data_IF_608778007505
#
_entry.id   IF_608778007505
#
_cell.length_a   1.000
_cell.length_b   1.000
_cell.length_c   1.000
_cell.angle_alpha   90.00
_cell.angle_beta   90.00
_cell.angle_gamma   90.00
#
_symmetry.space_group_name_H-M   'P 1'
#
loop_
_entity.id
_entity.type
_entity.pdbx_description
1 polymer ?
#
# COMPACT_ATOMS: atom_id res chain seq x y z
N UNK A 1 -17.85 37.74 -41.13
CA UNK A 1 -19.55 37.07 -40.38
C UNK A 1 -19.29 36.17 -39.69
N UNK A 2 -18.18 36.16 -38.62
CA UNK A 2 -18.06 34.74 -37.93
C UNK A 2 -18.69 34.10 -37.00
N UNK A 3 -19.42 33.33 -36.72
CA UNK A 3 -20.12 32.66 -35.30
C UNK A 3 -19.34 32.64 -34.09
N UNK A 4 -18.86 33.65 -33.99
CA UNK A 4 -18.53 33.00 -32.14
C UNK A 4 -19.02 33.06 -31.04
N UNK A 5 -20.10 31.70 -31.30
CA UNK A 5 -20.75 32.12 -29.66
C UNK A 5 -20.36 30.59 -29.08
N UNK A 6 -20.11 30.28 -27.66
CA UNK A 6 -20.26 28.92 -26.79
C UNK A 6 -21.35 27.85 -27.88
N UNK A 7 -20.35 27.04 -28.38
CA UNK A 7 -21.54 25.73 -28.40
C UNK A 7 -22.51 25.43 -27.11
N UNK A 8 -24.13 25.50 -27.01
CA UNK A 8 -24.64 25.12 -25.70
C UNK A 8 -24.29 23.61 -25.23
N UNK A 9 -24.48 23.30 -24.00
CA UNK A 9 -24.09 22.22 -22.91
C UNK A 9 -24.85 20.90 -23.30
N UNK A 10 -25.56 20.93 -24.41
CA UNK A 10 -26.03 19.95 -24.69
C UNK A 10 -25.12 18.78 -26.24
N UNK A 11 -24.40 19.46 -26.50
CA UNK A 11 -22.99 18.55 -26.80
C UNK A 11 -22.12 17.89 -25.92
N UNK A 12 -22.69 17.74 -24.49
CA UNK A 12 -22.19 16.35 -23.70
C UNK A 12 -23.44 15.93 -23.85
N UNK A 13 -23.13 14.82 -24.60
CA UNK A 13 -23.72 13.68 -24.78
C UNK A 13 -23.17 12.97 -23.68
N UNK A 14 -23.67 12.76 -22.67
CA UNK A 14 -22.97 12.06 -21.43
C UNK A 14 -23.09 10.65 -22.11
N UNK A 15 -21.96 9.91 -22.32
CA UNK A 15 -21.61 8.63 -22.94
C UNK A 15 -22.91 7.70 -22.13
N UNK A 16 -23.21 6.62 -22.79
CA UNK A 16 -24.25 5.88 -21.99
C UNK A 16 -23.42 5.14 -20.73
N UNK A 17 -23.85 4.79 -19.61
CA UNK A 17 -23.17 4.44 -18.91
C UNK A 17 -23.75 2.89 -18.89
N UNK A 18 -22.35 2.05 -19.08
CA UNK A 18 -22.45 0.78 -19.16
C UNK A 18 -23.33 0.16 -17.96
N UNK A 19 -23.81 -0.60 -18.07
CA UNK A 19 -24.56 -1.74 -17.46
C UNK A 19 -23.63 -2.00 -15.96
N UNK A 20 -24.51 -1.38 -15.00
CA UNK A 20 -23.86 -1.35 -13.83
C UNK A 20 -23.59 -3.02 -13.37
N UNK A 21 -23.50 -3.68 -14.15
CA UNK A 21 -23.43 -5.07 -13.40
C UNK A 21 -21.97 -5.74 -13.76
N UNK A 22 -21.31 -5.11 -14.64
CA UNK A 22 -20.23 -4.87 -14.82
C UNK A 22 -19.30 -4.17 -13.68
N UNK A 23 -19.52 -3.69 -13.13
CA UNK A 23 -18.93 -2.70 -12.05
C UNK A 23 -18.03 -3.51 -11.03
N UNK A 24 -17.11 -4.01 -11.57
CA UNK A 24 -15.91 -4.66 -10.66
C UNK A 24 -16.12 -5.26 -9.43
N UNK A 25 -16.81 -6.09 -9.10
CA UNK A 25 -17.66 -6.71 -7.63
C UNK A 25 -15.31 -6.90 -6.66
N UNK A 26 -15.41 -5.70 -6.20
CA UNK A 26 -14.17 -6.06 -5.22
C UNK A 26 -14.14 -7.67 -5.07
N UNK A 27 -12.73 -8.25 -4.77
CA UNK A 27 -12.77 -9.92 -4.90
C UNK A 27 -12.93 -10.11 -3.17
N UNK A 28 -13.47 -11.03 -3.21
CA UNK A 28 -13.82 -11.74 -1.39
C UNK A 28 -13.07 -12.06 -0.51
N UNK A 29 -12.46 -12.42 0.29
CA UNK A 29 -11.29 -13.67 0.94
C UNK A 29 -11.42 -14.85 0.68
N UNK A 30 -10.47 -15.53 0.64
CA UNK A 30 -10.44 -16.83 0.28
C UNK A 30 -12.05 -17.65 1.32
N UNK A 31 -12.31 -18.40 0.82
CA UNK A 31 -12.55 -19.43 2.09
C UNK A 31 -11.64 -20.16 2.86
N UNK A 32 -11.71 -20.24 4.93
CA UNK A 32 -10.79 -20.49 5.04
C UNK A 32 -10.22 -19.27 6.22
N UNK A 33 -9.92 -18.26 5.29
CA UNK A 33 -9.03 -17.70 5.95
C UNK A 33 -9.74 -16.99 7.38
N UNK A 34 -8.91 -16.86 8.46
CA UNK A 34 -8.54 -16.65 9.41
C UNK A 34 -9.54 -15.44 10.01
N UNK A 35 -10.01 -14.57 10.97
CA UNK A 35 -10.81 -12.69 11.49
C UNK A 35 -9.73 -12.07 10.44
N UNK A 36 -8.59 -12.06 11.51
CA UNK A 36 -7.39 -11.09 11.07
C UNK A 36 -7.08 -10.88 9.49
N UNK A 37 -6.73 -12.18 8.91
CA UNK A 37 -6.48 -12.47 7.52
C UNK A 37 -7.86 -12.09 7.04
N UNK A 38 -8.92 -12.12 6.51
CA UNK A 38 -9.85 -11.39 5.95
C UNK A 38 -9.94 -9.93 6.29
N UNK A 39 -9.62 -9.36 7.28
CA UNK A 39 -9.73 -8.30 7.47
C UNK A 39 -8.64 -7.30 7.03
N UNK A 40 -7.23 -8.35 7.00
CA UNK A 40 -6.33 -7.46 6.04
C UNK A 40 -6.59 -7.61 4.76
N UNK A 41 -7.45 -8.50 4.10
CA UNK A 41 -7.64 -8.39 2.54
C UNK A 41 -8.53 -7.02 2.70
N UNK A 42 -9.74 -7.12 3.08
CA UNK A 42 -10.69 -6.52 2.81
C UNK A 42 -9.98 -5.10 3.10
N UNK A 43 -9.05 -4.70 4.01
CA UNK A 43 -8.90 -3.61 4.19
C UNK A 43 -7.56 -3.17 2.54
N UNK A 44 -6.94 -4.13 2.34
CA UNK A 44 -5.92 -3.86 1.51
C UNK A 44 -7.14 -3.79 -0.15
N UNK A 45 -7.74 -4.70 -0.04
CA UNK A 45 -8.67 -4.52 -1.43
C UNK A 45 -9.66 -3.25 -1.04
N UNK A 46 -10.17 -2.44 -0.25
CA UNK A 46 -10.95 -1.64 -0.07
C UNK A 46 -10.02 0.20 -0.54
N UNK A 47 -8.69 -0.10 -0.51
CA UNK A 47 -7.65 0.95 -0.25
C UNK A 47 -7.32 0.97 -2.17
N UNK A 48 -7.44 0.17 -2.77
CA UNK A 48 -7.19 0.34 -4.60
C UNK A 48 -8.67 0.42 -5.14
N UNK A 49 -8.12 0.86 -6.12
CA UNK A 49 -9.41 1.10 -7.33
C UNK A 49 -10.00 -0.02 -7.48
N UNK A 50 -11.05 0.30 -8.02
CA UNK A 50 -12.18 -1.19 -8.51
C UNK A 50 -11.41 -1.78 -10.00
N UNK A 51 -11.16 -2.78 -9.45
CA UNK A 51 -10.52 -4.02 -10.37
C UNK A 51 -9.21 -4.17 -10.81
N UNK A 52 -8.70 -3.20 -9.58
CA UNK A 52 -6.96 -3.54 -9.53
C UNK A 52 -6.17 -4.76 -9.23
N UNK A 53 -7.24 -5.70 -8.66
CA UNK A 53 -6.89 -7.19 -8.14
C UNK A 53 -7.26 -7.91 -9.23
N UNK A 54 -6.74 -7.96 -10.34
CA UNK A 54 -6.87 -9.66 -11.18
C UNK A 54 -6.84 -10.66 -10.52
N UNK A 55 -6.80 -11.77 -11.28
CA UNK A 55 -7.61 -13.21 -10.88
C UNK A 55 -5.91 -13.61 -10.40
N UNK A 56 -4.71 -13.27 -10.82
CA UNK A 56 -3.41 -13.77 -11.25
C UNK A 56 -2.76 -13.24 -9.82
N UNK A 57 -3.39 -11.70 -9.68
CA UNK A 57 -2.83 -11.40 -8.02
C UNK A 57 -3.34 -12.12 -6.90
N UNK A 58 -4.27 -12.56 -6.66
CA UNK A 58 -5.58 -13.20 -5.90
C UNK A 58 -4.72 -13.70 -5.01
N UNK A 59 -3.98 -14.53 -5.41
CA UNK A 59 -3.02 -15.51 -4.53
C UNK A 59 -2.06 -15.44 -4.07
N UNK A 60 -1.36 -13.80 -4.58
CA UNK A 60 -0.29 -13.14 -4.30
C UNK A 60 -0.68 -12.45 -2.62
N UNK A 61 -2.23 -12.26 -3.55
CA UNK A 61 -2.82 -11.68 -2.18
C UNK A 61 -3.08 -12.11 -0.61
N UNK A 62 -3.52 -13.37 -0.96
CA UNK A 62 -3.69 -14.14 0.14
C UNK A 62 -2.75 -14.76 1.04
N UNK A 63 -1.22 -15.09 0.29
CA UNK A 63 -0.38 -14.87 0.93
C UNK A 63 0.51 -13.98 1.38
N UNK A 64 -0.03 -12.55 1.03
CA UNK A 64 0.29 -11.50 1.60
C UNK A 64 -0.48 -11.28 2.90
N UNK A 65 -1.45 -11.70 3.20
CA UNK A 65 -2.21 -11.31 4.03
C UNK A 65 -1.85 -12.67 5.39
N UNK A 66 -1.77 -13.56 4.81
CA UNK A 66 -1.27 -14.80 5.42
C UNK A 66 0.23 -14.23 6.15
N UNK A 67 1.37 -14.12 5.68
CA UNK A 67 2.40 -13.42 6.04
C UNK A 67 2.58 -12.48 7.03
N UNK A 68 1.45 -11.75 6.73
CA UNK A 68 1.53 -10.17 7.75
C UNK A 68 0.99 -10.46 9.27
N UNK A 69 -0.29 -11.36 9.06
CA UNK A 69 -0.61 -11.88 10.38
C UNK A 69 0.52 -12.93 10.80
N UNK A 70 1.13 -13.65 10.18
CA UNK A 70 1.90 -14.46 11.16
C UNK A 70 2.93 -13.77 11.59
N UNK A 71 3.58 -12.51 10.63
CA UNK A 71 4.68 -11.45 10.98
C UNK A 71 3.99 -10.34 12.55
N UNK A 72 2.86 -10.64 12.67
CA UNK A 72 2.37 -9.60 13.73
C UNK A 72 1.99 -11.19 15.27
N UNK A 73 1.87 -12.00 14.62
CA UNK A 73 1.89 -13.07 15.85
C UNK A 73 3.40 -13.26 16.49
N UNK A 74 4.24 -13.51 15.05
CA UNK A 74 5.58 -13.39 16.15
C UNK A 74 6.22 -11.80 16.69
N UNK A 75 6.11 -11.01 16.01
CA UNK A 75 6.16 -9.75 17.35
C UNK A 75 5.35 -9.57 18.14
N UNK A 76 3.86 -10.37 18.71
CA UNK A 76 3.54 -9.81 19.62
C UNK A 76 3.82 -10.90 20.51
N UNK A 77 4.57 -12.51 20.21
CA UNK A 77 5.15 -13.06 20.94
C UNK A 77 6.28 -12.86 21.57
N UNK A 78 7.12 -11.49 20.72
CA UNK A 78 9.18 -11.16 20.83
C UNK A 78 8.44 -9.81 22.05
N UNK A 79 7.55 -9.24 21.83
CA UNK A 79 7.19 -8.06 22.41
C UNK A 79 6.56 -8.54 24.13
N UNK A 80 5.89 -9.64 24.36
CA UNK A 80 5.77 -10.28 25.34
C UNK A 80 6.54 -11.11 25.89
N UNK A 81 7.99 -11.31 25.62
CA UNK A 81 9.33 -11.63 25.92
C UNK A 81 9.92 -10.61 27.45
N UNK A 82 9.76 -10.82 28.56
CA UNK A 82 10.16 -10.30 28.66
C UNK A 82 11.62 -10.77 29.68
N UNK A 83 12.38 -9.63 30.42
CA UNK A 83 13.60 -10.63 31.31
C UNK A 83 13.20 -11.51 32.42
N UNK A 84 12.24 -11.23 33.15
CA UNK A 84 11.63 -12.33 33.58
C UNK A 84 11.50 -14.06 32.88
N UNK A 85 10.51 -13.68 31.61
CA UNK A 85 10.56 -14.65 30.61
C UNK A 85 11.88 -15.47 30.26
N UNK A 86 12.99 -14.78 30.53
CA UNK A 86 14.13 -15.25 29.99
C UNK A 86 14.87 -16.10 30.71
N UNK A 87 14.44 -15.82 32.44
CA UNK A 87 14.90 -16.67 33.28
C UNK A 87 14.20 -17.92 33.46
N UNK A 88 12.96 -18.21 32.86
CA UNK A 88 12.40 -19.21 33.03
C UNK A 88 12.37 -20.35 31.62
N UNK A 89 13.92 -20.50 31.63
CA UNK A 89 13.94 -21.49 30.45
C UNK A 89 13.57 -20.88 29.25
N UNK A 90 13.30 -19.62 28.69
CA UNK A 90 13.15 -19.36 27.45
C UNK A 90 14.71 -18.47 27.04
N UNK A 91 15.23 -19.27 26.06
CA UNK A 91 17.03 -19.14 26.06
C UNK A 91 16.57 -17.42 25.07
N UNK A 92 18.25 -16.88 25.43
CA UNK A 92 17.87 -15.53 24.19
C UNK A 92 18.42 -15.90 22.83
N UNK A 93 18.75 -17.68 22.60
CA UNK A 93 18.90 -17.89 21.29
C UNK A 93 17.23 -18.44 20.67
N UNK A 94 16.43 -18.74 21.58
CA UNK A 94 14.87 -19.10 21.20
C UNK A 94 14.29 -17.16 21.56
N UNK A 95 14.50 -16.29 21.57
CA UNK A 95 14.18 -14.73 21.10
C UNK A 95 15.18 -14.63 19.94
N UNK A 96 16.21 -14.67 19.90
CA UNK A 96 16.45 -14.52 18.56
C UNK A 96 15.60 -15.66 17.39
N UNK A 97 15.63 -16.53 17.41
CA UNK A 97 15.01 -17.40 16.21
C UNK A 97 13.76 -16.30 16.32
N UNK A 98 12.76 -16.00 17.16
CA UNK A 98 11.81 -15.72 16.59
C UNK A 98 11.72 -14.20 15.95
N UNK A 99 12.69 -13.37 16.64
CA UNK A 99 13.06 -12.08 15.81
C UNK A 99 13.18 -12.33 14.17
N UNK A 100 13.91 -13.67 14.09
CA UNK A 100 14.16 -13.96 12.51
C UNK A 100 13.44 -14.18 12.08
N UNK A 101 12.41 -14.76 12.63
CA UNK A 101 10.99 -15.82 12.04
C UNK A 101 10.32 -14.13 11.38
N UNK A 102 9.91 -13.59 12.43
CA UNK A 102 9.43 -12.37 12.31
C UNK A 102 10.33 -11.27 11.05
N UNK A 103 11.16 -11.23 10.61
CA UNK A 103 11.61 -10.98 9.91
C UNK A 103 11.81 -11.52 8.56
N UNK A 104 11.96 -12.65 8.55
CA UNK A 104 11.80 -13.51 7.23
C UNK A 104 9.99 -13.21 7.08
N UNK A 105 9.39 -12.87 7.49
CA UNK A 105 7.85 -12.65 7.24
C UNK A 105 7.13 -11.38 6.73
N UNK A 106 8.29 -10.68 7.18
CA UNK A 106 8.32 -9.48 7.01
C UNK A 106 8.37 -9.03 5.67
N UNK A 107 9.91 -9.62 5.29
CA UNK A 107 10.55 -9.53 3.74
C UNK A 107 9.22 -10.11 2.88
N UNK A 108 8.97 -11.71 2.82
CA UNK A 108 8.14 -12.04 1.78
C UNK A 108 7.15 -11.13 1.90
N UNK A 109 6.34 -10.52 2.87
CA UNK A 109 5.23 -9.71 3.12
C UNK A 109 5.70 -8.46 1.85
N UNK A 110 6.72 -7.84 2.54
CA UNK A 110 7.28 -6.74 1.50
C UNK A 110 7.44 -7.07 -0.21
N UNK A 111 8.19 -8.38 -0.26
CA UNK A 111 7.91 -8.62 -1.60
C UNK A 111 6.94 -8.98 -2.37
N UNK A 112 5.87 -9.43 -1.87
CA UNK A 112 4.32 -9.88 -2.34
C UNK A 112 3.90 -7.70 -2.49
N UNK A 113 3.89 -7.51 -1.55
CA UNK A 113 3.78 -6.23 -1.59
C UNK A 113 4.08 -4.65 -2.98
N UNK A 114 5.44 -5.55 -3.12
CA UNK A 114 5.87 -4.55 -4.42
C UNK A 114 5.87 -5.45 -5.48
N UNK A 115 5.40 -6.91 -5.54
CA UNK A 115 4.95 -7.20 -7.31
C UNK A 115 3.83 -6.91 -7.46
N UNK A 116 2.85 -7.02 -6.47
CA UNK A 116 1.11 -6.45 -6.50
C UNK A 116 0.99 -4.83 -6.80
N UNK A 117 2.49 -4.09 -6.92
CA UNK A 117 2.77 -2.82 -6.63
C UNK A 117 1.70 -2.09 -5.71
N UNK A 118 1.37 -2.13 -4.51
CA UNK A 118 0.50 -2.24 -3.69
C UNK A 118 0.84 -1.09 -2.27
N UNK A 119 2.64 -0.68 -1.99
CA UNK A 119 3.25 -0.08 -1.46
C UNK A 119 3.43 1.56 -2.80
N UNK A 120 3.77 2.86 -1.90
CA UNK A 120 3.63 4.00 -2.41
C UNK A 120 4.77 3.90 -3.14
N UNK A 121 6.00 3.33 -2.62
CA UNK A 121 6.91 3.63 -3.71
C UNK A 121 6.74 2.75 -5.03
N UNK A 122 6.04 1.99 -5.10
CA UNK A 122 5.53 0.97 -6.44
C UNK A 122 4.52 1.95 -7.22
N UNK A 123 3.97 2.89 -6.69
CA UNK A 123 3.25 3.50 -7.59
C UNK A 123 3.80 4.66 -7.92
N UNK A 124 4.78 5.53 -7.41
CA UNK A 124 5.48 6.69 -7.83
C UNK A 124 6.26 5.73 -9.16
N UNK A 125 5.49 6.56 -10.60
CA UNK A 125 6.60 6.28 -11.97
C UNK A 125 8.17 7.24 -11.52
N UNK A 126 9.00 6.36 -12.13
CA UNK A 126 10.26 6.96 -12.08
C UNK A 126 10.10 8.25 -13.38
N UNK A 127 8.90 8.54 -14.65
CA UNK A 127 8.48 9.66 -15.03
C UNK A 127 8.25 10.60 -14.24
N UNK A 128 7.49 10.73 -13.16
CA UNK A 128 6.72 11.56 -12.68
C UNK A 128 7.90 11.88 -11.32
N UNK A 129 9.23 11.32 -10.92
CA UNK A 129 9.97 11.43 -10.03
C UNK A 129 11.12 12.41 -11.17
N UNK A 130 11.58 12.37 -12.42
CA UNK A 130 12.36 12.89 -13.01
C UNK A 130 11.60 14.10 -13.45
N UNK A 131 10.13 14.59 -13.45
CA UNK A 131 9.30 15.10 -13.81
C UNK A 131 8.76 16.48 -12.80
N UNK A 132 8.74 15.70 -11.52
CA UNK A 132 8.91 16.80 -10.27
C UNK A 132 10.38 17.33 -9.90
N UNK A 133 11.60 16.93 -10.07
CA UNK A 133 12.79 16.91 -9.97
C UNK A 133 12.47 18.13 -10.33
N UNK A 134 12.57 18.42 -12.28
CA UNK A 134 12.43 19.37 -13.37
C UNK A 134 11.63 20.21 -12.90
N UNK A 135 10.09 20.26 -12.30
CA UNK A 135 9.57 21.38 -12.02
C UNK A 135 9.61 22.05 -10.72
N UNK A 136 10.92 21.34 -9.71
CA UNK A 136 11.13 22.36 -8.64
C UNK A 136 11.50 23.90 -9.40
N UNK A 137 11.09 24.37 -8.69
CA UNK A 137 11.31 25.61 -8.89
C UNK A 137 13.04 25.65 -8.72
N UNK A 138 13.89 26.22 -9.68
CA UNK A 138 15.16 26.70 -8.70
C UNK A 138 15.28 27.42 -7.86
N UNK A 139 15.97 26.61 -6.78
CA UNK A 139 15.77 27.38 -5.42
C UNK A 139 16.87 28.09 -5.45
N UNK A 140 17.31 29.26 -5.64
CA UNK A 140 18.64 30.16 -5.48
C UNK A 140 19.30 29.47 -4.30
N UNK A 141 20.43 29.17 -5.12
CA UNK A 141 21.16 28.34 -3.61
C UNK A 141 21.93 29.51 -2.96
N UNK A 142 21.21 30.40 -2.68
CA UNK A 142 21.65 31.94 -1.90
C UNK A 142 20.62 31.71 -0.20
N UNK A 143 20.34 30.70 0.08
CA UNK A 143 20.08 30.84 1.20
C UNK A 143 21.05 30.31 2.22
N UNK A 144 21.54 31.61 3.05
CA UNK A 144 22.29 31.70 3.69
C UNK A 144 21.16 32.23 5.19
N UNK A 145 21.20 31.07 6.10
CA UNK A 145 20.19 31.00 6.79
C UNK A 145 19.71 32.25 7.84
N UNK A 146 20.04 33.65 7.47
CA UNK A 146 19.65 34.41 8.10
C UNK A 146 18.40 35.08 7.54
N UNK A 147 17.91 34.79 6.49
CA UNK A 147 16.36 35.50 6.14
C UNK A 147 15.28 34.79 6.95
N UNK A 148 14.53 35.34 7.00
CA UNK A 148 13.00 34.86 7.22
C UNK A 148 12.00 34.64 5.59
N UNK A 149 11.52 32.93 5.94
CA UNK A 149 10.61 32.71 4.85
C UNK A 149 10.14 33.71 4.49
N UNK A 150 9.80 33.95 2.53
CA UNK A 150 8.54 34.58 2.07
C UNK A 150 7.29 34.34 2.14
N UNK A 151 7.17 33.37 3.10
CA UNK A 151 5.55 33.24 3.49
C UNK A 151 4.78 32.98 5.24
N UNK A 152 6.02 33.79 5.80
CA UNK A 152 5.61 34.28 7.04
C UNK A 152 4.26 35.78 6.89
#
# INVERSE_FOLDING_TARGET
>A
MGQRGPKSANELAVAPAEPLDNARSRPVPPKGFDKPEAEIWRRIVAAMPSGWFKREHLELLARYCQHQVRAERFNRWANATTGETLNDGFSLEDFDRLCRMAERESRASLALARSMRITHQAQLRAETAATKRRSRPDIPDTWNGDQTPPWE
#
